data_IF_223495378131
#
_entry.id   IF_223495378131
#
_cell.length_a   1.000
_cell.length_b   1.000
_cell.length_c   1.000
_cell.angle_alpha   90.00
_cell.angle_beta   90.00
_cell.angle_gamma   90.00
#
_symmetry.space_group_name_H-M   'P 1'
#
loop_
_entity.id
_entity.type
_entity.pdbx_description
1 polymer ?
#
# COMPACT_ATOMS: atom_id res chain seq x y z
N UNK A 1 -14.20 13.85 -13.49
CA UNK A 1 -13.77 14.46 -12.39
C UNK A 1 -12.71 15.86 -12.64
N UNK A 2 -12.92 16.58 -12.34
CA UNK A 2 -11.41 17.85 -12.72
C UNK A 2 -10.86 17.61 -11.55
N UNK A 3 -9.56 17.12 -11.67
CA UNK A 3 -8.51 17.98 -10.56
C UNK A 3 -8.23 18.80 -9.84
N UNK A 4 -8.67 19.41 -8.75
CA UNK A 4 -8.96 20.84 -8.16
C UNK A 4 -7.08 21.53 -8.09
N UNK A 5 -6.33 20.40 -8.18
CA UNK A 5 -4.75 20.77 -7.98
C UNK A 5 -4.29 21.29 -9.28
N UNK A 6 -4.71 20.57 -10.31
CA UNK A 6 -3.50 20.52 -11.87
C UNK A 6 -4.61 21.10 -12.83
N UNK A 7 -5.92 20.99 -12.46
CA UNK A 7 -7.14 21.10 -13.66
C UNK A 7 -7.45 19.85 -14.43
N UNK A 8 -6.84 18.53 -14.35
CA UNK A 8 -6.97 17.38 -15.18
C UNK A 8 -8.42 16.73 -15.48
N UNK A 9 -8.87 16.81 -16.79
CA UNK A 9 -10.03 15.61 -16.18
C UNK A 9 -10.02 14.08 -16.69
N UNK A 10 -10.06 13.87 -15.01
CA UNK A 10 -9.75 12.40 -14.74
C UNK A 10 -11.33 11.77 -14.84
N UNK A 11 -10.99 10.56 -15.18
CA UNK A 11 -12.74 9.38 -15.27
C UNK A 11 -13.51 9.09 -13.49
N UNK A 12 -14.25 9.07 -13.03
CA UNK A 12 -15.04 9.13 -12.39
C UNK A 12 -14.54 8.47 -11.21
N UNK A 13 -13.99 7.48 -11.40
CA UNK A 13 -13.74 6.10 -10.71
C UNK A 13 -12.53 6.28 -9.94
N UNK A 14 -11.72 7.37 -10.54
CA UNK A 14 -10.54 7.27 -9.99
C UNK A 14 -10.27 7.91 -8.49
N UNK A 15 -9.85 7.80 -7.40
CA UNK A 15 -9.65 8.51 -6.22
C UNK A 15 -8.74 9.53 -6.12
N UNK A 16 -7.25 9.76 -7.34
CA UNK A 16 -6.06 10.43 -7.48
C UNK A 16 -6.03 10.79 -8.51
N UNK A 17 -5.47 11.92 -8.71
CA UNK A 17 -5.28 12.58 -10.30
C UNK A 17 -4.27 11.42 -10.59
N UNK A 18 -4.20 11.17 -12.37
CA UNK A 18 -3.43 10.36 -12.86
C UNK A 18 -2.62 11.69 -13.28
N UNK A 19 -2.29 12.66 -13.06
CA UNK A 19 -1.29 13.71 -13.73
C UNK A 19 -0.70 14.13 -12.54
N UNK A 20 -1.05 14.46 -11.46
CA UNK A 20 -0.14 15.35 -10.35
C UNK A 20 -0.97 14.29 -8.71
N UNK A 21 -0.97 13.14 -8.89
CA UNK A 21 -1.14 12.30 -7.99
C UNK A 21 -2.29 13.01 -6.82
N UNK A 22 -2.74 13.81 -6.87
CA UNK A 22 -3.70 14.55 -5.57
C UNK A 22 -4.96 14.19 -5.56
N UNK A 23 -5.49 13.91 -4.15
CA UNK A 23 -6.76 13.27 -4.52
C UNK A 23 -8.25 13.55 -5.30
N UNK A 24 -8.72 12.83 -5.63
CA UNK A 24 -9.87 13.70 -6.14
C UNK A 24 -11.54 13.77 -5.49
N UNK A 25 -12.12 14.28 -5.34
CA UNK A 25 -12.99 14.51 -4.42
C UNK A 25 -13.25 13.93 -2.96
N UNK A 26 -12.43 14.80 -2.11
CA UNK A 26 -12.42 15.24 -1.07
C UNK A 26 -12.75 16.72 -0.61
N UNK A 27 -13.58 16.70 0.68
CA UNK A 27 -13.94 18.42 1.00
C UNK A 27 -13.58 19.50 0.52
N UNK A 28 -14.29 20.47 0.59
CA UNK A 28 -13.90 21.66 0.11
C UNK A 28 -13.03 22.12 0.85
N UNK A 29 -12.35 22.82 0.67
CA UNK A 29 -11.11 23.86 1.06
C UNK A 29 -11.60 25.05 1.87
N UNK A 30 -12.33 25.25 2.87
CA UNK A 30 -12.78 26.58 3.93
C UNK A 30 -11.51 27.78 3.27
N UNK A 31 -11.60 28.25 2.41
CA UNK A 31 -10.71 29.50 2.20
C UNK A 31 -11.62 30.30 3.30
N UNK A 32 -10.47 30.29 4.42
CA UNK A 32 -10.78 32.16 5.41
C UNK A 32 -9.18 32.36 5.53
N UNK A 33 -8.62 33.11 4.55
CA UNK A 33 -7.76 34.13 5.24
C UNK A 33 -7.80 34.74 6.56
N UNK A 34 -6.71 34.39 7.48
CA UNK A 34 -5.79 35.87 7.69
C UNK A 34 -4.77 35.97 8.36
N UNK A 35 -3.60 36.57 7.65
CA UNK A 35 -2.58 37.06 8.73
C UNK A 35 -1.92 36.44 9.94
N UNK A 36 -0.60 35.85 10.33
CA UNK A 36 0.38 36.25 10.98
C UNK A 36 1.82 35.77 10.30
N UNK A 37 2.24 36.91 10.51
CA UNK A 37 3.96 36.63 9.95
C UNK A 37 4.92 36.37 11.25
N UNK A 38 5.23 35.27 11.47
CA UNK A 38 5.57 34.40 12.61
C UNK A 38 6.75 33.41 12.13
N UNK A 39 8.29 33.95 12.38
CA UNK A 39 9.02 33.10 11.47
C UNK A 39 9.24 32.05 12.62
N UNK A 40 9.01 30.68 12.34
CA UNK A 40 10.45 29.23 12.64
C UNK A 40 9.68 28.01 11.33
N UNK A 41 10.95 27.19 11.03
CA UNK A 41 9.87 26.58 10.34
C UNK A 41 9.48 25.33 11.22
N UNK A 42 7.58 25.19 11.15
CA UNK A 42 7.55 24.11 11.20
C UNK A 42 6.10 24.38 10.15
N UNK A 43 5.75 23.01 9.36
CA UNK A 43 4.38 23.20 8.59
C UNK A 43 4.48 22.59 6.82
N UNK A 44 5.20 21.26 6.67
CA UNK A 44 4.04 20.58 5.05
C UNK A 44 4.59 19.29 5.42
N UNK A 45 4.85 18.95 6.62
CA UNK A 45 4.72 17.28 6.75
C UNK A 45 3.34 16.52 5.98
N UNK A 46 3.73 15.67 5.19
CA UNK A 46 2.67 14.96 4.70
C UNK A 46 1.62 14.31 5.47
N UNK A 47 0.75 14.05 5.60
CA UNK A 47 -0.19 13.13 6.70
C UNK A 47 0.41 11.79 7.01
N UNK A 48 0.29 11.21 8.15
CA UNK A 48 1.31 10.31 8.35
C UNK A 48 2.12 9.80 8.18
N UNK A 49 3.07 11.18 8.36
CA UNK A 49 4.70 11.13 8.16
C UNK A 49 5.40 11.32 9.55
N UNK A 50 6.00 10.29 9.98
CA UNK A 50 6.71 10.65 11.17
C UNK A 50 7.89 11.42 11.52
N UNK A 51 8.75 11.25 10.66
CA UNK A 51 9.75 12.08 10.45
C UNK A 51 10.20 12.22 9.01
N UNK A 52 11.23 13.41 8.76
CA UNK A 52 11.53 14.27 7.27
C UNK A 52 12.88 14.38 7.36
N UNK A 53 13.36 14.05 6.78
CA UNK A 53 14.91 14.29 6.83
C UNK A 53 15.19 14.91 5.58
N UNK A 54 16.03 15.45 5.39
CA UNK A 54 16.27 16.12 3.92
C UNK A 54 18.15 15.90 4.07
N UNK A 55 18.51 15.02 3.63
CA UNK A 55 19.89 14.78 3.42
C UNK A 55 20.83 15.42 2.56
N UNK A 56 20.78 15.86 1.22
CA UNK A 56 21.35 16.96 0.93
C UNK A 56 20.25 17.33 -0.10
N UNK A 57 20.97 18.42 -1.15
CA UNK A 57 19.56 19.77 -1.89
C UNK A 57 18.46 19.14 -2.74
N UNK A 58 19.05 17.32 -2.99
CA UNK A 58 18.65 16.73 -4.17
C UNK A 58 17.48 14.92 -3.28
N UNK A 59 18.29 15.12 -1.71
CA UNK A 59 17.38 13.60 -1.36
C UNK A 59 16.95 14.28 -0.07
N UNK A 60 15.89 13.97 -0.09
CA UNK A 60 14.95 13.73 1.42
C UNK A 60 14.42 12.22 1.29
N UNK A 61 14.61 11.84 2.61
CA UNK A 61 13.84 10.71 3.22
C UNK A 61 12.12 11.14 4.21
N UNK A 62 11.11 10.47 4.15
CA UNK A 62 10.25 10.56 4.73
C UNK A 62 9.97 9.01 4.99
N UNK A 63 9.98 9.19 6.83
CA UNK A 63 9.44 7.86 7.19
C UNK A 63 8.36 7.71 7.92
N UNK A 64 7.45 6.45 7.64
CA UNK A 64 5.98 6.50 8.18
C UNK A 64 6.20 5.19 9.12
N UNK A 65 5.19 4.91 9.42
CA UNK A 65 5.04 3.80 10.55
C UNK A 65 5.78 2.63 10.17
N UNK A 66 5.77 2.29 8.80
CA UNK A 66 6.58 0.85 8.51
C UNK A 66 7.42 0.99 7.31
N UNK A 67 6.99 2.12 6.69
CA UNK A 67 8.15 1.78 5.43
C UNK A 67 8.69 3.44 5.31
N UNK A 68 9.98 4.04 4.28
CA UNK A 68 9.72 5.30 4.79
C UNK A 68 9.83 5.42 2.37
N UNK A 69 9.81 6.54 2.16
CA UNK A 69 9.52 6.97 1.14
C UNK A 69 11.00 7.93 0.90
N UNK A 70 11.95 7.21 0.08
CA UNK A 70 13.07 8.06 -0.73
C UNK A 70 12.57 8.74 -2.29
N UNK A 71 12.94 9.99 -1.74
CA UNK A 71 12.94 11.00 -2.95
C UNK A 71 13.88 12.19 -3.43
N UNK A 72 14.59 11.16 -4.49
CA UNK A 72 15.68 11.81 -5.69
C UNK A 72 15.84 12.63 -6.71
N UNK A 73 15.52 14.07 -5.98
CA UNK A 73 15.68 15.44 -7.28
C UNK A 73 16.94 15.21 -8.02
N UNK A 74 16.88 15.10 -9.80
CA UNK A 74 18.07 15.09 -10.38
C UNK A 74 18.50 16.86 -10.94
N UNK A 75 19.62 16.43 -10.18
CA UNK A 75 20.19 18.30 -10.97
C UNK A 75 20.45 17.79 -12.03
N UNK A 76 19.97 19.08 -12.78
CA UNK A 76 20.22 18.84 -14.52
C UNK A 76 19.32 17.91 -15.01
N UNK A 77 18.13 18.73 -16.24
CA UNK A 77 17.23 17.43 -17.28
C UNK A 77 18.15 17.06 -18.18
N UNK A 78 17.36 15.57 -18.51
CA UNK A 78 17.14 14.61 -19.40
C UNK A 78 18.70 14.00 -19.91
N UNK A 79 19.01 12.62 -19.33
CA UNK A 79 19.18 11.33 -20.46
C UNK A 79 18.64 10.19 -19.56
N UNK A 80 17.37 10.23 -20.05
CA UNK A 80 17.49 8.67 -20.67
C UNK A 80 17.80 7.16 -20.11
N UNK A 81 16.73 6.63 -19.36
CA UNK A 81 16.39 4.99 -19.06
C UNK A 81 16.79 4.37 -17.58
N UNK A 82 16.37 4.20 -17.23
CA UNK A 82 16.24 3.12 -16.38
C UNK A 82 14.41 3.13 -15.58
N UNK A 83 14.08 2.15 -15.73
CA UNK A 83 12.92 0.93 -14.72
C UNK A 83 11.60 2.12 -14.82
N UNK A 84 10.63 2.13 -16.14
CA UNK A 84 8.97 2.18 -15.78
C UNK A 84 8.51 1.30 -14.83
N UNK A 85 8.45 1.99 -13.46
CA UNK A 85 7.43 1.22 -12.54
C UNK A 85 6.58 3.25 -11.30
N UNK A 86 7.52 4.04 -11.67
CA UNK A 86 7.46 5.14 -10.72
C UNK A 86 7.05 6.39 -11.61
N UNK A 87 5.63 6.69 -11.51
CA UNK A 87 5.52 8.03 -11.42
C UNK A 87 4.84 9.10 -10.20
N UNK A 88 5.88 9.20 -10.00
CA UNK A 88 6.78 10.28 -10.11
C UNK A 88 8.61 9.36 -10.26
N UNK A 89 8.92 9.87 -11.18
CA UNK A 89 10.53 8.80 -11.53
C UNK A 89 11.60 8.97 -10.80
N UNK A 90 11.11 9.74 -9.19
CA UNK A 90 12.03 10.16 -7.98
C UNK A 90 11.38 9.19 -6.54
N UNK A 91 10.66 8.58 -6.47
CA UNK A 91 10.32 8.44 -5.46
C UNK A 91 10.49 6.35 -5.31
N UNK A 92 11.41 6.37 -4.07
CA UNK A 92 11.12 4.77 -3.55
C UNK A 92 10.51 4.97 -2.35
N UNK A 93 9.82 3.73 -2.40
CA UNK A 93 8.44 3.12 -1.32
C UNK A 93 9.01 1.90 -0.85
N UNK A 94 10.50 2.39 0.30
CA UNK A 94 11.09 1.02 0.95
C UNK A 94 10.47 0.54 2.20
N UNK A 95 10.13 -0.92 2.63
CA UNK A 95 9.33 -1.18 3.51
C UNK A 95 10.57 -1.66 4.66
N UNK A 96 10.18 -1.52 6.22
CA UNK A 96 11.42 -1.52 7.17
C UNK A 96 11.97 -2.93 6.92
N UNK A 97 11.30 -3.98 6.97
CA UNK A 97 11.38 -5.59 7.08
C UNK A 97 12.52 -5.64 5.64
N UNK A 98 12.82 -4.74 4.85
CA UNK A 98 13.24 -5.15 3.91
C UNK A 98 15.02 -3.97 3.69
N UNK A 99 14.44 -3.30 4.32
CA UNK A 99 15.74 -2.04 4.75
C UNK A 99 16.64 -2.54 6.05
N UNK A 100 17.98 -2.50 5.41
CA UNK A 100 18.91 -2.32 6.57
C UNK A 100 19.39 -0.96 6.57
N UNK A 101 19.00 -0.23 7.74
CA UNK A 101 19.45 1.39 7.81
C UNK A 101 20.51 1.70 8.75
N UNK A 102 21.92 2.60 8.57
CA UNK A 102 22.94 2.31 10.15
C UNK A 102 23.59 3.47 9.70
N UNK A 103 24.32 4.72 10.62
CA UNK A 103 24.41 5.78 10.19
C UNK A 103 26.37 5.54 10.83
N UNK A 104 27.38 5.97 9.61
CA UNK A 104 28.59 5.80 9.99
C UNK A 104 29.28 6.78 10.52
N UNK A 105 30.14 7.07 11.28
CA UNK A 105 31.38 7.95 12.23
C UNK A 105 32.49 7.79 11.80
N UNK A 106 33.29 8.73 10.75
CA UNK A 106 34.08 8.54 10.08
C UNK A 106 35.64 9.23 10.92
N UNK A 107 36.69 8.79 11.13
CA UNK A 107 38.09 9.35 11.65
C UNK A 107 37.67 10.92 11.36
N UNK A 108 37.61 11.28 10.55
CA UNK A 108 37.81 12.29 9.55
C UNK A 108 36.73 13.21 9.72
N UNK A 109 35.82 12.99 10.67
CA UNK A 109 34.61 14.12 11.03
C UNK A 109 33.62 13.72 9.89
N UNK A 110 33.57 13.10 8.86
CA UNK A 110 32.30 12.94 8.24
C UNK A 110 31.31 11.70 9.05
N UNK A 111 30.23 11.98 8.66
CA UNK A 111 29.13 11.49 9.25
C UNK A 111 28.08 10.93 7.76
N UNK A 112 27.86 9.57 7.99
CA UNK A 112 26.89 9.15 6.29
C UNK A 112 26.05 8.19 6.89
N UNK A 113 24.51 8.18 6.56
CA UNK A 113 23.56 7.25 6.43
C UNK A 113 24.03 6.43 5.60
N UNK A 114 23.69 5.44 5.92
CA UNK A 114 23.43 3.92 5.12
C UNK A 114 22.46 3.39 5.13
N UNK A 115 21.64 3.48 3.89
CA UNK A 115 20.58 2.54 3.46
C UNK A 115 21.15 0.90 2.68
N UNK A 116 20.73 -0.20 3.18
CA UNK A 116 20.71 -1.05 2.39
C UNK A 116 19.40 -2.11 2.19
N UNK A 117 19.01 -1.67 0.81
CA UNK A 117 17.96 -2.45 0.34
C UNK A 117 18.49 -3.86 -0.70
N UNK A 118 17.75 -4.88 -0.59
CA UNK A 118 18.53 -6.12 -1.00
C UNK A 118 19.01 -6.61 -2.20
N UNK A 119 19.22 -5.43 -3.23
CA UNK A 119 19.53 -4.97 -4.16
C UNK A 119 20.66 -3.66 -4.35
N UNK A 120 20.87 -3.02 -3.46
CA UNK A 120 21.61 -1.61 -3.71
C UNK A 120 22.00 -1.13 -2.23
N UNK A 121 23.51 -0.65 -2.10
CA UNK A 121 23.55 0.18 -0.80
C UNK A 121 23.21 1.85 -1.46
N UNK A 122 22.83 2.42 -0.32
CA UNK A 122 22.77 3.88 -0.76
C UNK A 122 23.64 4.67 0.44
N UNK A 123 24.37 5.62 0.53
CA UNK A 123 25.21 6.17 0.89
C UNK A 123 24.76 7.76 1.12
N UNK A 124 24.46 8.61 1.97
CA UNK A 124 24.17 9.84 1.93
C UNK A 124 25.25 10.85 2.89
N UNK A 125 26.12 11.22 3.00
CA UNK A 125 26.36 11.92 3.36
C UNK A 125 25.56 13.08 4.32
N UNK A 126 25.59 13.30 5.78
CA UNK A 126 25.22 13.98 7.01
C UNK A 126 25.99 15.30 7.26
N UNK A 127 24.98 16.68 7.90
CA UNK A 127 25.41 17.19 8.43
C UNK A 127 25.15 17.12 10.08
N UNK A 128 26.15 17.55 10.61
CA UNK A 128 26.44 17.67 12.24
C UNK A 128 25.08 17.76 12.98
N UNK A 129 24.19 18.86 12.30
CA UNK A 129 22.84 19.40 12.24
C UNK A 129 21.53 17.99 12.27
N UNK A 130 22.00 17.39 11.01
CA UNK A 130 21.23 16.34 10.79
C UNK A 130 21.66 14.90 11.62
N UNK A 131 22.97 14.89 11.96
CA UNK A 131 23.04 13.92 12.55
C UNK A 131 21.71 13.22 13.74
N UNK A 132 21.41 14.44 14.44
CA UNK A 132 20.67 13.38 15.78
C UNK A 132 19.16 13.22 15.38
N UNK A 133 18.47 14.00 14.16
CA UNK A 133 17.52 13.53 13.71
C UNK A 133 17.73 11.88 12.79
N UNK A 134 19.09 11.93 12.03
CA UNK A 134 19.19 10.62 11.37
C UNK A 134 19.16 9.38 12.66
N UNK A 135 19.99 9.80 14.01
CA UNK A 135 19.94 8.85 15.20
C UNK A 135 18.35 8.59 15.61
N UNK A 136 17.64 9.21 15.62
CA UNK A 136 16.13 9.16 16.03
C UNK A 136 15.42 8.35 15.05
N UNK A 137 15.49 8.86 13.81
CA UNK A 137 14.89 7.58 12.73
C UNK A 137 15.99 6.44 12.78
N UNK A 138 17.22 5.93 12.71
CA UNK A 138 17.54 4.81 12.87
C UNK A 138 17.24 3.99 13.87
N UNK A 139 17.08 4.84 14.82
CA UNK A 139 16.56 4.21 16.61
C UNK A 139 14.91 3.83 16.13
N UNK A 140 14.26 4.78 15.79
CA UNK A 140 12.74 4.62 15.48
C UNK A 140 12.46 3.26 14.49
N UNK A 141 13.48 3.39 13.24
CA UNK A 141 13.10 2.42 12.56
C UNK A 141 13.13 0.90 13.24
N UNK A 142 14.45 0.76 13.79
CA UNK A 142 15.12 -0.62 14.03
C UNK A 142 14.19 -0.84 14.94
N UNK A 143 13.60 0.06 16.02
CA UNK A 143 13.07 -0.40 17.40
C UNK A 143 11.16 -1.19 16.44
N UNK A 144 10.55 -0.61 15.31
CA UNK A 144 9.61 -0.95 14.75
C UNK A 144 9.88 -2.19 13.86
N UNK A 145 11.06 -2.77 13.33
CA UNK A 145 11.23 -3.60 13.26
C UNK A 145 11.04 -4.92 14.15
N UNK A 146 11.87 -4.87 15.22
CA UNK A 146 11.32 -5.73 16.68
C UNK A 146 10.44 -5.85 16.76
N UNK A 147 9.67 -4.93 16.44
CA UNK A 147 7.99 -4.76 16.57
C UNK A 147 7.27 -5.59 15.82
N UNK A 148 7.55 -5.69 14.18
CA UNK A 148 7.30 -6.37 13.27
C UNK A 148 7.69 -7.75 12.91
N UNK A 149 8.78 -7.85 14.07
CA UNK A 149 9.29 -9.33 14.23
C UNK A 149 8.27 -10.51 14.73
N UNK A 150 7.70 -9.23 16.00
CA UNK A 150 7.21 -10.11 17.39
C UNK A 150 5.94 -10.19 16.65
N UNK A 151 5.28 -9.46 15.98
CA UNK A 151 4.05 -9.47 15.66
C UNK A 151 3.61 -10.18 14.78
N UNK A 152 3.03 -11.51 15.42
CA UNK A 152 2.32 -12.43 14.92
C UNK A 152 0.88 -11.75 13.80
N UNK A 153 0.77 -12.16 12.66
CA UNK A 153 -0.36 -11.76 11.93
C UNK A 153 -1.76 -11.99 12.66
N UNK A 154 -2.44 -10.55 13.28
CA UNK A 154 -4.06 -10.63 14.14
C UNK A 154 -4.81 -11.51 13.26
N UNK A 155 -4.53 -11.52 11.44
CA UNK A 155 -5.60 -12.40 11.15
C UNK A 155 -5.10 -14.50 11.66
N UNK A 156 -4.85 -14.63 12.69
CA UNK A 156 -4.62 -16.28 12.72
C UNK A 156 -4.95 -16.44 14.10
N UNK A 157 -6.02 -17.93 14.01
CA UNK A 157 -6.26 -18.36 15.15
C UNK A 157 -7.97 -17.90 15.01
N UNK A 158 -8.96 -17.99 15.11
CA UNK A 158 -10.51 -18.11 14.67
C UNK A 158 -10.96 -19.47 14.23
N UNK A 159 -10.60 -20.12 15.53
CA UNK A 159 -10.65 -21.97 15.55
C UNK A 159 -12.22 -21.79 14.82
N UNK A 160 -13.01 -22.19 14.15
CA UNK A 160 -13.98 -22.64 13.59
C UNK A 160 -13.96 -24.15 14.21
N UNK A 161 -15.39 -24.19 14.95
CA UNK A 161 -15.61 -25.78 15.27
C UNK A 161 -16.32 -26.25 13.94
N UNK A 162 -16.28 -27.89 13.71
CA UNK A 162 -16.71 -28.81 12.62
C UNK A 162 -17.80 -28.32 12.67
N UNK A 163 -19.02 -27.99 11.81
CA UNK A 163 -20.24 -27.76 11.16
C UNK A 163 -20.99 -29.03 11.33
N UNK A 164 -21.37 -29.08 12.31
CA UNK A 164 -22.80 -30.38 12.32
C UNK A 164 -23.82 -30.09 11.37
N UNK A 165 -23.89 -30.90 10.39
CA UNK A 165 -25.40 -30.72 9.44
C UNK A 165 -26.55 -31.24 9.89
N UNK A 166 -27.17 -31.17 9.75
CA UNK A 166 -29.31 -31.09 10.00
C UNK A 166 -29.58 -30.94 8.78
N UNK A 167 -30.95 -32.30 8.36
CA UNK A 167 -31.83 -31.85 7.76
C UNK A 167 -33.18 -30.89 8.14
N UNK A 168 -33.27 -30.74 7.42
CA UNK A 168 -34.12 -28.88 7.29
C UNK A 168 -35.62 -29.20 6.69
N UNK A 169 -36.70 -29.27 7.07
CA UNK A 169 -37.72 -29.40 6.34
C UNK A 169 -38.85 -27.99 6.39
N UNK A 170 -38.83 -27.44 5.36
CA UNK A 170 -40.08 -25.64 5.31
C UNK A 170 -40.87 -26.02 4.28
N UNK A 171 -42.03 -25.45 4.94
CA UNK A 171 -43.12 -25.40 4.85
C UNK A 171 -43.41 -24.54 3.78
N UNK A 172 -43.77 -24.22 2.32
CA UNK A 172 -43.83 -22.95 1.64
C UNK A 172 -44.99 -22.80 0.53
N UNK A 173 -45.98 -22.38 0.76
CA UNK A 173 -47.23 -22.59 -0.05
C UNK A 173 -47.57 -23.71 -0.85
N UNK A 174 -47.27 -24.44 0.69
CA UNK A 174 -48.23 -26.20 0.64
C UNK A 174 -46.93 -27.03 0.19
N UNK A 175 -46.07 -26.86 -0.16
CA UNK A 175 -44.94 -27.50 -0.37
C UNK A 175 -43.75 -27.63 0.22
N UNK A 176 -43.51 -28.80 0.91
CA UNK A 176 -42.12 -29.08 1.01
C UNK A 176 -41.08 -28.48 0.45
N UNK A 177 -40.17 -28.06 1.09
CA UNK A 177 -38.56 -27.77 0.67
C UNK A 177 -38.06 -28.72 1.90
N UNK A 178 -36.98 -29.49 1.29
CA UNK A 178 -35.87 -29.74 2.00
C UNK A 178 -34.62 -29.87 2.19
N UNK A 179 -34.04 -28.76 2.92
CA UNK A 179 -32.43 -29.11 2.84
C UNK A 179 -31.73 -30.27 3.37
N UNK A 180 -31.04 -30.89 2.70
CA UNK A 180 -29.92 -31.71 2.66
C UNK A 180 -28.64 -31.81 3.78
N UNK A 181 -28.63 -32.54 4.52
CA UNK A 181 -27.23 -32.04 5.25
C UNK A 181 -25.98 -31.59 4.72
N UNK A 182 -25.75 -31.59 3.25
CA UNK A 182 -24.88 -30.96 2.20
C UNK A 182 -25.28 -29.64 2.07
N UNK A 183 -26.18 -29.57 1.71
CA UNK A 183 -26.75 -27.93 1.30
C UNK A 183 -26.73 -27.44 2.89
N UNK A 184 -26.60 -27.60 3.88
CA UNK A 184 -26.95 -27.16 5.14
C UNK A 184 -25.74 -26.87 5.35
N UNK A 185 -24.45 -27.70 5.21
CA UNK A 185 -23.06 -27.60 5.25
C UNK A 185 -22.62 -26.28 4.56
N UNK A 186 -23.24 -26.74 3.37
CA UNK A 186 -22.65 -25.72 2.29
C UNK A 186 -23.42 -24.34 2.76
N UNK A 187 -24.75 -23.92 3.12
CA UNK A 187 -25.26 -22.53 3.36
C UNK A 187 -24.48 -22.33 5.07
N UNK A 188 -24.12 -23.14 5.89
CA UNK A 188 -23.48 -22.51 7.33
C UNK A 188 -21.89 -22.31 6.81
N UNK A 189 -20.91 -22.77 5.90
CA UNK A 189 -19.95 -22.55 5.36
C UNK A 189 -19.76 -20.94 4.78
N UNK A 190 -20.75 -21.13 3.92
CA UNK A 190 -20.96 -19.57 3.12
C UNK A 190 -21.19 -18.22 4.02
N UNK A 191 -22.10 -18.58 5.22
CA UNK A 191 -22.18 -17.83 6.33
C UNK A 191 -21.33 -16.98 6.81
N UNK A 192 -20.64 -18.04 7.19
CA UNK A 192 -19.03 -18.01 7.79
C UNK A 192 -17.92 -17.31 7.02
N UNK A 193 -17.95 -17.65 5.84
CA UNK A 193 -16.87 -17.32 5.44
C UNK A 193 -17.50 -15.71 4.52
N UNK A 194 -18.45 -15.50 4.51
CA UNK A 194 -19.22 -13.80 4.27
C UNK A 194 -18.93 -13.25 5.36
N UNK A 195 -19.39 -13.77 6.72
CA UNK A 195 -18.89 -12.48 7.58
C UNK A 195 -17.40 -12.22 8.32
N UNK A 196 -16.40 -13.28 7.38
CA UNK A 196 -15.05 -13.40 7.82
C UNK A 196 -14.49 -12.35 6.92
N UNK A 197 -14.79 -12.43 5.56
CA UNK A 197 -15.12 -11.56 4.66
C UNK A 197 -14.73 -10.11 4.83
N UNK A 198 -16.07 -9.99 5.75
CA UNK A 198 -16.39 -8.85 6.20
C UNK A 198 -15.33 -7.66 6.64
N UNK A 199 -15.51 -8.54 8.19
CA UNK A 199 -14.20 -9.03 9.18
C UNK A 199 -12.73 -8.15 8.39
N UNK A 200 -12.47 -9.09 7.15
CA UNK A 200 -11.50 -8.60 6.93
C UNK A 200 -11.32 -7.24 5.31
N UNK A 201 -12.55 -7.06 5.42
CA UNK A 201 -12.72 -6.15 4.34
C UNK A 201 -12.79 -4.68 5.17
N UNK A 202 -13.01 -4.40 6.50
CA UNK A 202 -12.97 -3.57 7.72
C UNK A 202 -11.91 -3.31 7.74
N UNK A 203 -10.77 -4.32 8.11
CA UNK A 203 -9.60 -4.39 8.39
C UNK A 203 -8.49 -3.78 7.37
N UNK A 204 -8.81 -4.67 6.13
CA UNK A 204 -8.40 -3.97 4.43
C UNK A 204 -8.60 -2.26 4.51
N UNK A 205 -9.80 -1.51 5.43
CA UNK A 205 -10.07 -0.68 4.67
C UNK A 205 -8.96 0.42 5.78
N UNK A 206 -9.04 0.16 6.90
CA UNK A 206 -8.28 0.72 7.97
C UNK A 206 -6.89 0.81 7.94
N UNK A 207 -6.23 -0.63 7.18
CA UNK A 207 -4.64 -0.21 6.46
C UNK A 207 -4.71 0.74 5.17
N UNK A 208 -5.54 0.41 4.38
CA UNK A 208 -5.57 1.46 3.24
C UNK A 208 -5.98 3.04 3.59
N UNK A 209 -6.89 3.31 4.31
CA UNK A 209 -6.75 4.67 5.18
C UNK A 209 -5.22 5.41 5.61
N UNK A 210 -4.56 4.07 6.15
CA UNK A 210 -3.61 4.64 6.82
C UNK A 210 -2.31 4.49 6.26
N UNK A 211 -2.06 3.53 5.22
CA UNK A 211 -0.90 3.88 4.33
C UNK A 211 -1.31 4.33 2.86
N UNK A 212 -2.39 4.95 1.74
CA UNK A 212 -2.69 5.15 0.89
C UNK A 212 -2.85 6.57 0.95
N UNK A 213 -2.33 7.57 0.94
CA UNK A 213 -2.15 8.86 0.60
C UNK A 213 -2.76 9.40 -0.76
N UNK A 214 -1.47 9.38 -1.52
CA UNK A 214 -0.97 9.48 -3.18
C UNK A 214 -1.43 8.33 -3.84
N UNK A 215 -0.73 8.33 -5.21
CA UNK A 215 -0.64 7.58 -6.26
C UNK A 215 0.31 6.58 -6.13
N UNK A 216 1.38 7.22 -5.35
CA UNK A 216 2.73 5.73 -5.70
C UNK A 216 2.22 4.76 -4.19
N UNK A 217 1.84 5.39 -3.10
CA UNK A 217 1.11 4.36 -2.28
C UNK A 217 0.10 3.68 -2.51
N UNK A 218 -0.76 4.09 -2.89
CA UNK A 218 -1.96 3.25 -4.11
C UNK A 218 -1.26 1.98 -4.44
N UNK A 219 -0.57 2.66 -5.58
CA UNK A 219 0.08 1.32 -6.69
C UNK A 219 0.98 0.66 -5.49
N UNK A 220 1.49 0.90 -4.61
CA UNK A 220 1.83 -0.33 -3.74
C UNK A 220 1.11 -0.62 -3.31
N UNK A 221 1.00 -0.58 -2.28
CA UNK A 221 -0.22 -0.84 -1.05
C UNK A 221 -1.31 -1.39 -0.74
N UNK A 222 -2.72 -0.97 -2.14
CA UNK A 222 -3.62 -1.21 -2.72
C UNK A 222 -3.52 -3.41 -2.84
N UNK A 223 -2.48 -3.71 -3.79
CA UNK A 223 -2.39 -5.06 -4.28
C UNK A 223 -1.75 -5.63 -2.77
N UNK A 224 -0.94 -5.23 -2.31
CA UNK A 224 -0.32 -5.80 -1.27
C UNK A 224 -1.69 -6.06 -0.27
N UNK A 225 -2.10 -5.16 0.42
CA UNK A 225 -3.41 -5.10 1.42
C UNK A 225 -4.44 -6.20 0.46
N UNK A 226 -4.66 -6.05 -0.53
CA UNK A 226 -5.80 -7.12 -0.93
C UNK A 226 -5.34 -8.48 -0.98
N UNK A 227 -4.33 -8.59 -1.69
CA UNK A 227 -3.33 -10.20 -1.46
C UNK A 227 -3.05 -10.61 -0.26
N UNK A 228 -2.80 -9.47 0.53
CA UNK A 228 -2.73 -10.28 1.96
C UNK A 228 -4.11 -10.40 2.94
N UNK A 229 -5.14 -10.26 2.70
CA UNK A 229 -6.20 -10.42 3.30
C UNK A 229 -7.25 -11.59 2.27
N UNK A 230 -6.88 -11.74 1.05
CA UNK A 230 -6.74 -12.87 0.24
C UNK A 230 -6.67 -14.16 0.37
N UNK A 231 -4.97 -14.29 1.04
CA UNK A 231 -4.32 -14.89 1.28
C UNK A 231 -4.38 -15.62 2.56
N UNK A 232 -5.12 -14.73 3.47
CA UNK A 232 -5.62 -15.05 4.83
C UNK A 232 -7.10 -15.97 4.80
N UNK A 233 -7.92 -15.67 4.13
CA UNK A 233 -9.09 -16.35 3.77
C UNK A 233 -8.76 -17.68 3.02
N UNK A 234 -7.78 -17.66 2.16
CA UNK A 234 -7.51 -19.09 1.28
C UNK A 234 -6.77 -19.69 2.14
N UNK A 235 -6.02 -19.47 3.23
CA UNK A 235 -5.43 -20.32 4.27
C UNK A 235 -6.38 -20.88 5.23
N UNK A 236 -7.34 -20.20 5.36
CA UNK A 236 -8.94 -21.03 6.01
C UNK A 236 -9.75 -20.97 5.61
N UNK A 237 -9.89 -21.51 3.85
CA UNK A 237 -10.45 -22.18 3.32
C UNK A 237 -9.13 -23.60 3.35
N UNK A 238 -8.41 -23.62 3.03
CA UNK A 238 -7.37 -24.40 2.83
C UNK A 238 -7.76 -25.85 3.95
N UNK A 239 -7.39 -25.11 5.02
CA UNK A 239 -7.48 -25.72 6.93
C UNK A 239 -9.10 -26.66 7.14
N UNK A 240 -10.00 -26.18 6.35
CA UNK A 240 -11.19 -26.98 6.28
C UNK A 240 -11.66 -27.93 5.58
N UNK A 241 -11.23 -27.70 4.27
CA UNK A 241 -10.45 -28.84 3.16
C UNK A 241 -10.00 -30.15 3.64
N UNK A 242 -8.67 -29.29 4.34
CA UNK A 242 -7.73 -30.20 4.80
C UNK A 242 -8.28 -31.15 5.89
N UNK A 243 -9.20 -30.19 6.63
CA UNK A 243 -10.24 -31.12 7.89
C UNK A 243 -11.17 -32.23 7.24
N UNK A 244 -11.72 -31.75 6.25
CA UNK A 244 -13.06 -32.21 5.47
C UNK A 244 -12.36 -33.81 4.64
N UNK A 245 -10.76 -33.71 4.30
CA UNK A 245 -10.17 -34.84 3.67
C UNK A 245 -10.41 -34.32 2.04
N UNK A 246 -10.72 -33.24 2.37
CA UNK A 246 -10.13 -32.61 0.33
C UNK A 246 -9.04 -32.34 0.16
N UNK A 247 -8.05 -32.62 -1.29
CA UNK A 247 -7.14 -32.32 -1.38
C UNK A 247 -6.78 -32.18 -3.09
N UNK A 248 -8.15 -32.05 -3.77
CA UNK A 248 -8.20 -31.44 -5.28
C UNK A 248 -7.46 -29.85 -5.29
N UNK A 249 -7.59 -29.44 -4.34
CA UNK A 249 -7.31 -27.65 -4.66
C UNK A 249 -6.30 -27.04 -4.23
N UNK A 250 -5.13 -26.21 -4.15
CA UNK A 250 -4.41 -26.09 -3.52
C UNK A 250 -4.52 -24.25 -3.40
N UNK A 251 -4.17 -23.78 -2.57
CA UNK A 251 -3.85 -22.30 -1.92
C UNK A 251 -3.67 -21.70 -3.14
N UNK A 252 -2.85 -22.11 -3.46
CA UNK A 252 -2.41 -21.09 -4.96
C UNK A 252 -3.34 -21.08 -6.21
N UNK A 253 -3.95 -22.37 -6.28
CA UNK A 253 -5.32 -22.40 -7.72
C UNK A 253 -6.26 -22.07 -7.12
N UNK A 254 -6.65 -22.09 -5.66
CA UNK A 254 -7.48 -20.91 -4.92
C UNK A 254 -7.16 -19.39 -5.35
N UNK A 255 -6.11 -18.79 -4.74
CA UNK A 255 -6.09 -17.53 -4.93
C UNK A 255 -6.06 -17.35 -6.61
N UNK A 256 -5.53 -18.16 -7.67
CA UNK A 256 -5.45 -18.13 -8.56
C UNK A 256 -7.00 -17.63 -9.50
N UNK A 257 -7.48 -18.60 -9.56
CA UNK A 257 -9.02 -18.69 -9.07
C UNK A 257 -9.78 -17.12 -8.98
N UNK A 258 -9.68 -17.17 -7.54
CA UNK A 258 -10.28 -16.02 -7.36
C UNK A 258 -9.84 -14.62 -8.26
N UNK A 259 -8.64 -14.50 -8.38
CA UNK A 259 -8.22 -13.37 -9.17
C UNK A 259 -8.38 -12.92 -10.27
N UNK A 260 -8.88 -14.39 -11.15
CA UNK A 260 -9.24 -13.86 -12.22
C UNK A 260 -11.00 -13.84 -12.36
N UNK A 261 -11.37 -14.36 -11.52
CA UNK A 261 -12.88 -14.13 -11.43
C UNK A 261 -13.31 -12.83 -10.68
N UNK A 262 -12.74 -12.46 -9.51
CA UNK A 262 -13.30 -11.32 -8.82
C UNK A 262 -11.94 -10.37 -8.51
N UNK A 263 -11.71 -9.44 -9.67
CA UNK A 263 -10.36 -8.75 -10.71
C UNK A 263 -10.65 -7.55 -10.48
N UNK A 264 -11.36 -7.16 -9.97
CA UNK A 264 -11.84 -5.21 -9.77
C UNK A 264 -10.61 -4.60 -9.52
N UNK A 265 -10.09 -4.79 -7.97
CA UNK A 265 -9.19 -4.52 -7.53
C UNK A 265 -7.28 -4.58 -8.33
N UNK A 266 -7.63 -5.48 -9.29
CA UNK A 266 -6.49 -5.70 -9.93
C UNK A 266 -6.92 -5.08 -11.30
N UNK A 267 -7.88 -4.80 -11.80
CA UNK A 267 -8.44 -3.78 -12.97
C UNK A 267 -8.40 -2.41 -12.78
N UNK A 268 -8.29 -2.24 -11.48
CA UNK A 268 -8.06 -0.50 -11.09
C UNK A 268 -6.78 0.13 -11.04
N UNK A 269 -6.33 -1.00 -10.24
CA UNK A 269 -4.44 -1.18 -10.37
C UNK A 269 -3.91 -0.91 -11.86
N UNK A 270 -4.21 -2.07 -12.40
CA UNK A 270 -4.06 -1.85 -13.80
C UNK A 270 -4.30 -0.91 -14.69
N UNK A 271 -5.78 -0.47 -14.92
CA UNK A 271 -6.05 1.02 -14.98
C UNK A 271 -5.02 2.19 -15.13
N UNK A 272 -4.94 2.25 -13.66
CA UNK A 272 -4.05 3.15 -12.96
C UNK A 272 -2.61 3.53 -13.90
N UNK A 273 -1.91 2.31 -13.78
CA UNK A 273 -0.81 1.82 -14.12
C UNK A 273 -0.60 2.27 -16.22
N UNK A 274 -1.55 2.09 -16.66
CA UNK A 274 -1.34 2.24 -18.06
C UNK A 274 -2.27 3.70 -18.25
N UNK A 275 -2.74 4.33 -17.37
CA UNK A 275 -3.29 5.89 -17.86
C UNK A 275 -1.91 6.90 -17.26
N UNK A 276 -1.42 5.87 -16.29
CA UNK A 276 -0.12 6.55 -16.18
C UNK A 276 1.70 6.35 -17.42
N UNK A 277 1.13 5.33 -18.07
CA UNK A 277 2.33 4.71 -18.74
C UNK A 277 1.61 5.87 -20.16
N UNK A 278 0.69 5.69 -20.79
CA UNK A 278 0.52 6.97 -21.33
C UNK A 278 0.43 8.07 -21.28
N UNK A 279 0.42 8.70 -20.19
CA UNK A 279 0.94 10.33 -20.03
C UNK A 279 2.08 10.25 -19.67
N UNK A 280 3.32 9.51 -19.52
CA UNK A 280 4.67 9.48 -19.82
C UNK A 280 5.01 9.25 -21.19
N UNK A 281 4.64 8.68 -22.12
CA UNK A 281 4.61 8.49 -23.50
C UNK A 281 4.07 9.58 -24.22
N UNK A 282 3.38 10.55 -23.60
CA UNK A 282 2.71 12.02 -23.76
C UNK A 282 4.03 13.17 -23.72
N UNK A 283 4.48 12.69 -22.56
CA UNK A 283 5.54 13.41 -22.33
C UNK A 283 6.94 13.69 -22.49
N UNK A 284 7.23 12.51 -22.79
CA UNK A 284 8.06 11.72 -23.99
C UNK A 284 8.68 12.54 -25.26
N UNK A 285 7.00 12.26 -25.88
CA UNK A 285 7.00 12.75 -27.44
C UNK A 285 7.09 14.31 -27.25
N UNK A 286 6.46 15.43 -26.17
CA UNK A 286 6.77 16.73 -26.07
C UNK A 286 8.12 17.00 -25.71
N UNK A 287 9.30 16.48 -25.04
CA UNK A 287 10.32 16.43 -24.57
C UNK A 287 11.03 16.18 -26.33
N UNK A 288 10.30 15.63 -27.25
CA UNK A 288 11.02 15.44 -28.44
C UNK A 288 11.02 16.24 -29.65
N UNK A 289 9.81 17.46 -29.44
CA UNK A 289 9.73 18.37 -30.49
C UNK A 289 9.92 19.52 -29.99
N UNK A 290 10.32 19.94 -28.66
CA UNK A 290 11.01 21.19 -28.52
C UNK A 290 12.59 21.05 -28.31
N UNK A 291 12.78 22.04 -29.43
CA UNK A 291 14.43 22.38 -29.74
C UNK A 291 14.84 23.47 -28.38
N UNK A 292 15.58 22.80 -27.95
CA UNK A 292 16.66 24.04 -26.70
C UNK A 292 16.76 25.42 -27.10
#
# INVERSE_FOLDING_TARGET
MYCAKCGQLNDNNFKFCYKCGAKIGGDSVDNNNQNEITNTNINNMPENCKYSLQCDINTKIEVYEDYIILHRMKAGVTKLLRNAFSVSANEDIILFNTLDIDIQFFPDGRIMLTLKTGKETLNYPLTNENSRLAQEIVNYINSEKENLVNASPEYQNEKWDNIVASSHEFHLCGKILKIDESMDIYNSYRIAFRDLADKYADSAEKEYKKRVNDLNTYLKFLPDIYYKYLDAMATKAMDILVAEGIWSVTKESFIKSHSENFHLVVDYVNASLESVKKQLQITQKLSQVLPV
#
